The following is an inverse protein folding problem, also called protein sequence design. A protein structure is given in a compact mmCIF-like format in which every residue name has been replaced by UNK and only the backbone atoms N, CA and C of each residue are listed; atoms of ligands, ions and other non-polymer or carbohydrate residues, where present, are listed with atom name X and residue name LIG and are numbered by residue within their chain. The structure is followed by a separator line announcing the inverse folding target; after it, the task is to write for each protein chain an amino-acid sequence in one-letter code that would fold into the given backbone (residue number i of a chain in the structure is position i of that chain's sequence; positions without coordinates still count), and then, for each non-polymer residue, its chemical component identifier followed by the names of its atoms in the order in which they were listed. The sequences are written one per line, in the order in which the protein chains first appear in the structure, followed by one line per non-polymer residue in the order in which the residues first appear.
data_IF_651499528149
#
_entry.id   IF_651499528149
#
_cell.length_a   1.000
_cell.length_b   1.000
_cell.length_c   1.000
_cell.angle_alpha   90.00
_cell.angle_beta   90.00
_cell.angle_gamma   90.00
#
_symmetry.space_group_name_H-M   'P 1'
#
loop_
_entity.id
_entity.type
_entity.pdbx_description
1 polymer ?
#
# COMPACT_ATOMS: atom_id res chain seq x y z
N UNK A 1 57.23 -89.30 26.35
CA UNK A 1 55.89 -89.19 27.01
C UNK A 1 55.14 -88.22 26.59
N UNK A 2 54.14 -88.30 25.37
CA UNK A 2 53.58 -88.88 25.29
C UNK A 2 51.66 -88.39 26.28
N UNK A 3 50.96 -87.50 26.15
CA UNK A 3 49.46 -87.42 26.45
C UNK A 3 48.89 -85.97 25.68
N UNK A 4 47.99 -86.11 25.44
CA UNK A 4 46.60 -86.95 24.81
C UNK A 4 45.70 -85.72 24.83
N UNK A 5 45.61 -85.26 23.42
CA UNK A 5 44.08 -85.03 22.80
C UNK A 5 43.18 -83.73 23.40
N UNK A 6 42.76 -82.75 23.00
CA UNK A 6 41.16 -82.89 22.89
C UNK A 6 40.62 -81.40 21.98
N UNK A 7 40.33 -81.77 20.82
CA UNK A 7 39.48 -80.96 20.18
C UNK A 7 38.06 -81.04 20.45
N UNK A 8 36.56 -80.28 19.57
CA UNK A 8 36.97 -79.07 19.41
C UNK A 8 35.70 -78.36 20.08
N UNK A 9 35.41 -77.03 19.49
CA UNK A 9 34.36 -75.92 19.04
C UNK A 9 34.66 -74.83 18.44
N UNK A 10 34.14 -74.86 17.15
CA UNK A 10 34.01 -73.57 16.30
C UNK A 10 32.82 -72.82 16.64
N UNK A 11 33.25 -71.55 16.90
CA UNK A 11 31.93 -70.44 16.73
C UNK A 11 32.42 -69.59 16.37
N UNK A 12 32.05 -68.96 14.97
CA UNK A 12 31.60 -68.01 14.18
C UNK A 12 30.71 -67.13 14.75
N UNK A 13 31.14 -65.74 14.87
CA UNK A 13 30.52 -64.30 15.32
C UNK A 13 31.44 -63.38 14.32
N UNK A 14 31.54 -62.99 13.34
CA UNK A 14 31.84 -62.27 12.51
C UNK A 14 31.37 -60.96 13.25
N UNK A 15 32.27 -60.02 13.29
CA UNK A 15 32.32 -58.60 13.06
C UNK A 15 31.54 -57.39 13.82
N UNK A 16 32.22 -56.72 14.33
CA UNK A 16 31.47 -55.16 14.46
C UNK A 16 31.24 -54.80 16.00
N UNK A 17 32.46 -54.00 16.33
CA UNK A 17 32.15 -52.70 17.13
C UNK A 17 33.73 -52.00 17.24
N UNK A 18 34.18 -51.69 15.95
CA UNK A 18 35.28 -50.62 16.06
C UNK A 18 34.43 -49.32 14.65
N UNK A 19 33.87 -48.27 15.22
CA UNK A 19 33.30 -47.54 15.04
C UNK A 19 32.82 -46.36 15.85
N UNK A 20 33.43 -45.89 16.77
CA UNK A 20 32.94 -44.59 17.57
C UNK A 20 33.84 -43.31 18.14
N UNK A 21 34.76 -42.93 17.02
CA UNK A 21 34.93 -41.55 17.33
C UNK A 21 35.22 -40.85 15.85
N UNK A 22 34.19 -40.70 15.01
CA UNK A 22 34.15 -39.99 14.01
C UNK A 22 33.11 -38.71 14.22
N UNK A 23 31.75 -39.06 14.97
CA UNK A 23 30.86 -38.31 14.87
C UNK A 23 30.41 -36.80 15.88
N UNK A 24 31.95 -36.97 16.27
CA UNK A 24 31.94 -35.65 17.40
C UNK A 24 32.28 -34.31 17.22
N UNK A 25 33.27 -34.31 15.33
CA UNK A 25 34.00 -33.04 15.48
C UNK A 25 33.20 -32.19 14.59
N UNK A 26 32.30 -32.96 13.81
CA UNK A 26 31.65 -32.02 12.06
C UNK A 26 30.36 -31.47 12.96
N UNK A 27 29.84 -31.20 14.26
CA UNK A 27 28.96 -30.54 14.35
C UNK A 27 29.18 -29.23 14.99
N UNK A 28 29.58 -28.44 15.32
CA UNK A 28 29.92 -27.28 15.18
C UNK A 28 30.25 -26.13 14.44
N UNK A 29 30.89 -26.94 13.13
CA UNK A 29 31.20 -26.56 12.33
C UNK A 29 29.82 -25.65 11.58
N UNK A 30 29.25 -26.75 11.51
CA UNK A 30 28.02 -26.77 10.54
C UNK A 30 27.30 -25.74 11.08
N UNK A 31 26.84 -25.29 12.45
CA UNK A 31 26.45 -24.42 13.03
C UNK A 31 26.84 -23.33 12.79
N UNK A 32 28.35 -22.62 13.06
CA UNK A 32 28.77 -21.49 12.56
C UNK A 32 28.34 -20.93 11.03
N UNK A 33 28.49 -21.57 10.08
CA UNK A 33 28.45 -21.34 8.66
C UNK A 33 27.07 -21.14 8.21
N UNK A 34 26.06 -21.57 9.05
CA UNK A 34 24.76 -21.33 8.99
C UNK A 34 24.44 -20.12 9.78
N UNK A 35 24.80 -19.40 10.77
CA UNK A 35 24.83 -18.24 11.38
C UNK A 35 25.16 -17.16 10.35
N UNK A 36 26.26 -16.90 9.46
CA UNK A 36 27.33 -16.06 9.22
C UNK A 36 26.08 -16.05 8.05
N UNK A 37 25.00 -17.29 7.27
CA UNK A 37 24.75 -16.62 6.05
C UNK A 37 23.22 -15.99 6.34
N UNK A 38 22.63 -16.20 7.86
CA UNK A 38 21.32 -15.49 8.12
C UNK A 38 21.29 -14.22 7.86
N UNK A 39 22.83 -13.56 8.64
CA UNK A 39 23.36 -12.39 8.91
C UNK A 39 23.06 -11.28 7.57
N UNK A 40 23.63 -11.46 6.01
CA UNK A 40 23.84 -11.35 5.23
C UNK A 40 22.57 -10.90 4.19
N UNK A 41 21.49 -11.98 4.54
CA UNK A 41 19.98 -11.72 3.92
C UNK A 41 19.12 -10.88 4.52
N UNK A 42 19.35 -9.97 5.95
CA UNK A 42 18.68 -8.79 6.09
C UNK A 42 19.37 -7.42 6.02
N UNK A 43 20.73 -7.49 5.40
CA UNK A 43 21.66 -6.16 4.90
C UNK A 43 21.05 -5.87 3.86
N UNK A 44 20.42 -6.49 2.42
CA UNK A 44 19.88 -6.35 1.10
C UNK A 44 18.84 -6.02 1.31
N UNK A 45 17.80 -6.32 2.57
CA UNK A 45 16.28 -5.89 2.16
C UNK A 45 16.21 -4.32 3.31
N UNK A 46 16.87 -3.61 3.89
CA UNK A 46 16.71 -2.15 5.00
C UNK A 46 17.29 -0.63 3.97
N UNK A 47 17.64 -1.19 2.39
CA UNK A 47 17.98 -0.16 2.21
C UNK A 47 16.28 0.36 1.34
N UNK A 48 15.58 0.93 2.29
CA UNK A 48 15.04 2.32 2.20
C UNK A 48 14.26 2.28 0.86
N UNK A 49 13.72 1.68 -0.10
CA UNK A 49 13.45 1.97 -1.34
C UNK A 49 12.06 2.95 -1.51
N UNK A 50 13.13 4.02 -2.10
CA UNK A 50 12.01 5.35 -2.63
C UNK A 50 10.88 4.85 -3.66
N UNK A 51 9.65 4.98 -3.26
CA UNK A 51 8.66 4.76 -4.34
C UNK A 51 9.36 5.39 -5.93
N UNK A 52 9.25 4.82 -6.77
CA UNK A 52 9.71 4.67 -8.25
C UNK A 52 8.65 5.08 -9.34
N UNK A 53 8.38 5.98 -9.66
CA UNK A 53 7.44 5.69 -10.81
C UNK A 53 8.53 5.69 -12.00
N UNK A 54 7.89 5.25 -13.18
CA UNK A 54 8.45 5.13 -14.40
C UNK A 54 8.59 6.33 -15.09
N UNK A 55 9.94 6.63 -15.83
CA UNK A 55 9.51 8.38 -16.55
C UNK A 55 9.59 9.41 -15.58
N UNK A 56 9.80 9.15 -14.22
CA UNK A 56 10.32 9.72 -13.39
C UNK A 56 11.43 10.58 -12.53
N UNK A 57 11.75 11.96 -12.54
CA UNK A 57 13.15 12.22 -11.92
C UNK A 57 12.35 13.33 -11.09
N UNK A 58 12.70 12.71 -9.93
CA UNK A 58 12.10 13.65 -8.01
C UNK A 58 12.96 15.20 -8.38
N UNK A 59 14.53 15.19 -9.00
CA UNK A 59 14.75 16.52 -9.36
C UNK A 59 14.24 17.91 -10.24
N UNK A 60 13.57 17.02 -11.09
CA UNK A 60 12.87 17.76 -11.82
C UNK A 60 11.35 18.40 -11.92
N UNK A 61 10.75 17.00 -10.66
CA UNK A 61 10.00 17.51 -9.85
C UNK A 61 9.93 18.45 -9.20
N UNK A 62 10.67 18.74 -7.69
CA UNK A 62 11.49 19.55 -7.46
C UNK A 62 11.45 21.06 -7.81
N UNK A 63 12.12 21.12 -9.37
CA UNK A 63 12.07 22.46 -10.17
C UNK A 63 10.82 22.63 -10.40
N UNK A 64 9.89 21.49 -11.38
CA UNK A 64 7.99 21.80 -10.89
C UNK A 64 7.50 22.97 -9.88
N UNK A 65 7.69 21.63 -8.98
CA UNK A 65 7.06 22.76 -7.30
C UNK A 65 7.26 23.76 -7.40
N UNK A 66 8.61 24.45 -7.56
CA UNK A 66 8.91 25.72 -7.97
C UNK A 66 7.76 26.37 -8.48
N UNK A 67 8.30 25.85 -10.19
CA UNK A 67 7.96 26.58 -11.30
C UNK A 67 6.11 27.22 -11.47
N UNK A 68 5.61 25.48 -10.56
CA UNK A 68 4.04 25.78 -10.43
C UNK A 68 3.43 26.50 -9.42
N UNK A 69 4.48 27.24 -8.49
CA UNK A 69 4.09 27.66 -7.43
C UNK A 69 3.34 27.16 -6.24
N UNK A 70 3.58 25.64 -6.10
CA UNK A 70 2.48 24.82 -5.13
C UNK A 70 2.94 25.73 -3.76
N UNK A 71 4.07 25.84 -3.79
CA UNK A 71 5.09 25.96 -2.48
C UNK A 71 3.79 27.73 -1.47
N UNK A 72 2.96 28.43 -2.57
CA UNK A 72 1.95 29.28 -2.04
C UNK A 72 0.95 28.72 -1.38
N UNK A 73 0.87 28.05 -1.55
CA UNK A 73 -0.58 27.13 -0.99
C UNK A 73 -0.19 25.72 0.53
N UNK A 74 1.26 25.23 0.07
CA UNK A 74 1.59 24.33 0.99
C UNK A 74 3.04 24.80 1.17
N UNK A 75 2.90 24.32 2.62
CA UNK A 75 4.88 24.15 3.41
C UNK A 75 5.12 22.29 2.75
N UNK A 76 5.87 23.04 2.10
CA UNK A 76 7.04 21.36 1.39
C UNK A 76 8.34 21.60 1.87
N UNK A 77 8.77 20.55 2.32
CA UNK A 77 10.56 20.34 2.88
C UNK A 77 11.18 20.16 1.66
N UNK A 78 12.09 21.03 1.66
CA UNK A 78 13.14 20.96 0.67
C UNK A 78 13.18 21.79 -0.69
N UNK A 79 11.64 22.79 -0.49
CA UNK A 79 11.60 23.64 -1.35
C UNK A 79 11.81 25.51 -0.56
N UNK A 80 12.65 25.71 -1.31
CA UNK A 80 13.13 26.96 -0.76
C UNK A 80 11.44 28.05 -0.84
N UNK A 81 11.10 28.29 0.21
CA UNK A 81 10.52 29.87 0.58
C UNK A 81 8.90 28.88 0.36
N UNK A 82 8.94 27.67 0.12
CA UNK A 82 7.09 26.72 0.19
C UNK A 82 7.18 26.61 1.45
N UNK A 83 6.27 27.61 2.19
CA UNK A 83 5.74 28.37 3.31
C UNK A 83 4.52 27.94 3.52
N UNK A 84 3.70 28.00 2.66
CA UNK A 84 2.15 28.21 2.80
C UNK A 84 0.90 27.56 3.46
N UNK A 85 -0.05 27.63 4.00
CA UNK A 85 -0.63 27.20 4.74
C UNK A 85 -2.01 27.17 4.32
N UNK A 86 -2.70 27.11 3.04
CA UNK A 86 -4.11 27.34 2.70
C UNK A 86 -4.08 25.62 2.38
N UNK A 87 -3.04 25.11 1.83
CA UNK A 87 -3.39 23.59 1.74
C UNK A 87 -2.74 22.76 2.99
N UNK A 88 -2.71 21.61 2.98
CA UNK A 88 -1.89 20.62 4.12
C UNK A 88 -0.48 21.01 4.07
N UNK A 89 0.20 20.46 5.05
CA UNK A 89 1.52 20.22 4.81
C UNK A 89 2.19 19.27 4.33
N UNK A 90 3.12 18.96 3.51
CA UNK A 90 3.71 17.54 2.68
C UNK A 90 4.62 17.35 3.50
N UNK A 91 5.47 17.64 4.17
CA UNK A 91 6.37 17.34 4.96
C UNK A 91 6.89 15.64 5.12
N UNK A 92 5.67 14.97 5.01
CA UNK A 92 5.60 13.59 5.64
C UNK A 92 4.71 13.09 4.02
N UNK A 93 4.58 13.48 3.34
CA UNK A 93 3.84 12.91 2.21
C UNK A 93 3.49 11.84 1.82
N UNK A 94 4.94 11.11 2.16
CA UNK A 94 4.92 9.50 1.50
C UNK A 94 4.17 8.71 2.44
N UNK A 95 3.98 8.80 3.86
CA UNK A 95 3.35 8.49 4.80
C UNK A 95 2.00 8.54 5.00
N UNK A 96 1.46 9.16 3.87
CA UNK A 96 -0.19 9.76 4.12
C UNK A 96 -0.64 8.47 2.99
N UNK A 97 -2.08 8.10 3.91
CA UNK A 97 -2.68 7.02 3.40
C UNK A 97 -3.76 7.26 2.75
N UNK A 98 -4.22 8.80 2.46
CA UNK A 98 -5.23 9.49 1.42
C UNK A 98 -5.08 10.22 0.77
N UNK A 99 -4.78 10.33 -0.07
CA UNK A 99 -4.68 11.26 -0.88
C UNK A 99 -5.52 12.30 -0.97
N UNK A 100 -6.07 13.61 -0.08
CA UNK A 100 -6.62 14.47 -0.14
C UNK A 100 -7.94 14.12 0.99
N UNK A 101 -7.72 13.16 1.72
CA UNK A 101 -8.51 12.64 2.66
C UNK A 101 -9.62 12.41 1.91
N UNK A 102 -9.57 11.43 0.35
CA UNK A 102 -10.14 10.38 0.37
C UNK A 102 -10.09 9.59 -0.90
N UNK A 103 -9.46 9.79 -1.30
CA UNK A 103 -8.44 8.76 -2.55
C UNK A 103 -7.05 7.95 -1.97
N UNK A 104 -7.40 6.58 -2.06
CA UNK A 104 -6.03 5.80 -1.30
C UNK A 104 -4.46 6.91 -2.24
N UNK A 105 -3.69 6.85 -1.23
CA UNK A 105 -2.29 7.72 -2.03
C UNK A 105 -1.65 6.78 -2.43
N UNK A 106 -1.87 6.53 -4.13
CA UNK A 106 -1.22 5.81 -4.95
C UNK A 106 -0.75 6.40 -6.06
N UNK A 107 0.33 6.41 -6.64
CA UNK A 107 0.71 7.32 -7.78
C UNK A 107 -0.39 7.22 -8.76
N UNK A 108 -1.26 6.68 -8.85
CA UNK A 108 -2.36 6.97 -10.50
C UNK A 108 -2.99 7.82 -9.82
N UNK A 109 -3.45 8.14 -8.48
CA UNK A 109 -4.19 9.07 -8.28
C UNK A 109 -3.52 10.17 -7.85
N UNK A 110 -2.62 10.46 -6.90
CA UNK A 110 -1.44 11.50 -7.50
C UNK A 110 -1.56 12.35 -8.42
N UNK A 111 -1.12 11.18 -9.58
CA UNK A 111 -1.25 12.63 -10.60
C UNK A 111 -1.91 12.49 -11.17
N UNK A 112 -3.38 11.98 -11.15
CA UNK A 112 -4.76 12.41 -11.41
C UNK A 112 -4.91 13.74 -11.12
N UNK A 113 -4.52 13.66 -9.74
CA UNK A 113 -5.21 14.78 -8.62
C UNK A 113 -4.52 16.14 -8.95
N UNK A 114 -2.89 16.14 -9.57
CA UNK A 114 -2.44 17.20 -9.98
C UNK A 114 -2.44 17.66 -11.24
N UNK A 115 -2.78 16.77 -12.20
CA UNK A 115 -3.67 17.46 -13.39
C UNK A 115 -4.56 18.37 -13.20
N UNK A 116 -5.87 17.80 -12.54
CA UNK A 116 -7.14 17.97 -12.38
C UNK A 116 -7.77 17.83 -11.08
N UNK A 117 -7.53 18.44 -10.05
CA UNK A 117 -7.87 18.10 -8.31
C UNK A 117 -9.63 18.09 -8.34
N UNK A 118 -10.13 19.49 -9.36
CA UNK A 118 -12.04 19.97 -9.12
C UNK A 118 -12.70 18.69 -9.72
N UNK A 119 -11.56 18.17 -10.49
CA UNK A 119 -12.63 16.78 -11.82
C UNK A 119 -12.48 15.25 -10.99
N UNK A 120 -11.69 15.16 -9.88
CA UNK A 120 -11.84 14.65 -8.81
C UNK A 120 -12.65 14.46 -7.59
N UNK A 121 -12.61 16.10 -7.20
CA UNK A 121 -13.30 16.58 -6.30
C UNK A 121 -13.98 18.01 -6.47
N UNK A 122 -15.30 18.40 -6.77
CA UNK A 122 -15.15 19.43 -7.24
C UNK A 122 -15.36 20.48 -6.45
N UNK A 123 -15.32 20.56 -4.94
CA UNK A 123 -15.44 20.96 -3.77
C UNK A 123 -13.89 21.44 -3.14
N UNK A 124 -12.97 21.11 -4.27
CA UNK A 124 -11.21 21.02 -3.36
C UNK A 124 -11.30 22.39 -3.44
N UNK A 125 -10.30 23.43 -2.70
CA UNK A 125 -9.79 24.63 -3.41
C UNK A 125 -8.24 24.32 -3.48
N UNK A 126 -7.87 22.45 -4.19
CA UNK A 126 -6.52 23.17 -4.94
C UNK A 126 -7.21 23.47 -6.38
N UNK A 127 -6.43 24.61 -7.23
CA UNK A 127 -6.70 24.58 -8.56
C UNK A 127 -6.35 23.75 -9.38
N UNK A 128 -7.11 23.35 -10.88
CA UNK A 128 -6.30 22.60 -12.14
C UNK A 128 -5.13 23.70 -12.42
N UNK A 129 -3.47 23.05 -12.19
CA UNK A 129 -2.55 23.72 -12.39
C UNK A 129 -1.85 23.65 -13.92
N UNK A 130 -2.92 23.22 -14.71
CA UNK A 130 -2.56 22.91 -16.29
C UNK A 130 -1.35 21.86 -16.53
N UNK A 131 -1.18 20.82 -15.57
CA UNK A 131 0.00 19.95 -15.72
C UNK A 131 -0.01 18.82 -16.56
N UNK A 132 0.49 18.91 -17.23
CA UNK A 132 1.04 17.52 -18.47
C UNK A 132 1.00 16.57 -17.42
N UNK A 133 0.98 15.26 -17.89
CA UNK A 133 0.98 13.66 -17.20
C UNK A 133 2.74 13.46 -16.98
N UNK A 134 3.69 13.67 -17.81
CA UNK A 134 4.94 13.39 -17.21
C UNK A 134 5.19 14.66 -16.47
N UNK A 135 4.63 15.82 -16.48
CA UNK A 135 5.09 16.72 -15.36
C UNK A 135 4.84 16.66 -14.10
N UNK A 136 3.63 15.86 -14.11
CA UNK A 136 2.78 15.23 -12.75
C UNK A 136 3.57 13.82 -11.94
N UNK A 137 3.99 13.38 -12.76
CA UNK A 137 5.07 11.84 -12.57
C UNK A 137 6.12 12.62 -11.96
N UNK A 138 6.67 13.60 -12.58
CA UNK A 138 7.87 13.99 -11.94
C UNK A 138 7.50 14.83 -10.69
N UNK A 139 6.62 15.49 -10.33
CA UNK A 139 6.01 16.16 -9.50
C UNK A 139 5.73 15.25 -8.05
N UNK A 140 5.36 14.01 -8.59
CA UNK A 140 4.85 13.17 -7.80
C UNK A 140 5.47 12.13 -7.23
N UNK A 141 6.79 11.85 -7.91
CA UNK A 141 7.90 11.31 -7.49
C UNK A 141 8.84 11.59 -6.63
N UNK A 142 8.51 13.48 -6.78
CA UNK A 142 9.43 14.27 -5.57
C UNK A 142 8.68 14.15 -4.48
N UNK A 143 7.28 14.01 -4.35
CA UNK A 143 6.52 14.29 -3.30
C UNK A 143 6.80 12.33 -2.13
N UNK A 144 7.07 11.54 -3.24
CA UNK A 144 6.95 9.81 -2.61
C UNK A 144 8.35 10.16 -1.83
N UNK A 145 9.65 11.28 -2.25
CA UNK A 145 10.36 11.43 -1.06
C UNK A 145 10.65 11.72 0.21
N UNK A 146 9.21 12.68 0.35
CA UNK A 146 8.98 13.83 1.75
C UNK A 146 8.28 12.60 1.74
N UNK A 147 9.20 12.50 3.61
CA UNK A 147 8.80 11.41 4.58
C UNK A 147 9.16 10.26 4.75
N UNK A 148 10.10 9.98 3.66
CA UNK A 148 10.24 8.22 3.70
C UNK A 148 11.28 8.08 4.51
N UNK A 149 11.16 7.32 6.12
CA UNK A 149 11.73 6.49 6.45
C UNK A 149 11.08 5.02 6.45
N UNK A 150 10.03 4.67 5.93
CA UNK A 150 9.83 3.20 5.53
C UNK A 150 8.89 3.08 4.24
N UNK A 151 9.18 2.08 3.41
CA UNK A 151 9.46 1.47 1.97
C UNK A 151 7.75 0.78 1.35
N UNK A 152 7.17 1.14 0.48
CA UNK A 152 6.40 0.66 -0.45
C UNK A 152 6.80 0.84 -1.81
N UNK A 153 7.24 -0.40 -2.71
CA UNK A 153 7.09 0.02 -4.25
C UNK A 153 5.92 -0.43 -4.96
N UNK A 154 5.82 0.39 -5.60
CA UNK A 154 4.15 0.38 -6.27
C UNK A 154 4.32 0.35 -8.27
N UNK A 155 3.73 -0.55 -8.78
CA UNK A 155 3.69 -0.76 -10.02
C UNK A 155 3.05 0.37 -11.16
N UNK A 156 3.22 -0.09 -12.55
CA UNK A 156 3.06 1.07 -13.59
C UNK A 156 1.69 0.80 -14.09
N UNK A 157 0.94 1.66 -13.04
CA UNK A 157 -0.80 1.68 -14.01
C UNK A 157 -1.23 2.96 -14.49
N UNK A 158 -1.71 3.02 -15.31
CA UNK A 158 -2.33 4.60 -15.72
C UNK A 158 -2.48 5.15 -14.59
N UNK A 159 -3.04 6.68 -14.46
CA UNK A 159 -3.60 7.34 -13.89
C UNK A 159 -5.17 6.93 -14.59
N UNK A 160 -6.34 7.38 -14.06
CA UNK A 160 -7.83 7.33 -14.21
C UNK A 160 -8.29 8.58 -15.44
N UNK A 161 -8.40 7.96 -16.22
CA UNK A 161 -9.37 8.91 -17.21
C UNK A 161 -10.02 10.09 -16.52
N UNK A 162 -9.53 11.41 -16.74
CA UNK A 162 -9.93 12.67 -16.27
C UNK A 162 -11.02 13.36 -17.22
N UNK A 163 -11.63 12.64 -18.02
CA UNK A 163 -12.59 12.67 -18.96
C UNK A 163 -13.51 11.97 -18.13
N UNK A 164 -14.46 13.05 -17.85
CA UNK A 164 -15.84 11.98 -17.73
C UNK A 164 -17.02 11.64 -18.69
N UNK A 165 -16.38 10.65 -18.71
CA UNK A 165 -17.31 9.35 -19.89
C UNK A 165 -18.88 10.12 -19.33
N UNK A 166 -19.33 11.12 -19.82
CA UNK A 166 -20.62 10.98 -19.40
C UNK A 166 -21.50 10.32 -19.77
N UNK A 167 -22.13 9.37 -18.93
CA UNK A 167 -23.86 8.15 -19.70
C UNK A 167 -24.09 8.96 -20.53
N UNK A 168 -23.93 8.71 -21.98
CA UNK A 168 -24.88 9.35 -22.92
C UNK A 168 -26.31 8.99 -22.81
N UNK A 169 -26.45 10.47 -22.29
CA UNK A 169 -27.95 10.87 -22.08
C UNK A 169 -29.07 10.61 -23.69
N UNK A 170 -28.08 10.23 -24.14
CA UNK A 170 -28.83 9.52 -25.45
C UNK A 170 -29.86 8.19 -25.08
N UNK A 171 -29.46 7.21 -24.42
CA UNK A 171 -29.98 6.21 -23.97
C UNK A 171 -30.66 6.01 -22.69
N UNK A 172 -31.57 7.30 -22.10
CA UNK A 172 -32.45 7.34 -21.25
C UNK A 172 -33.76 6.79 -21.81
N UNK A 173 -34.48 5.53 -21.86
CA UNK A 173 -35.49 5.84 -22.03
C UNK A 173 -36.73 5.77 -21.98
N UNK A 174 -37.00 7.52 -22.36
CA UNK A 174 -38.28 8.09 -22.19
C UNK A 174 -40.06 7.61 -21.85
N UNK A 175 -39.35 6.29 -21.85
CA UNK A 175 -40.80 5.27 -21.74
C UNK A 175 -41.30 4.89 -20.74
N UNK A 176 -40.65 6.05 -19.35
CA UNK A 176 -41.10 5.77 -17.94
C UNK A 176 -42.07 6.49 -17.39
N UNK A 177 -43.32 6.54 -17.88
CA UNK A 177 -43.98 7.57 -17.14
C UNK A 177 -43.92 8.52 -16.61
N UNK A 178 -44.41 9.82 -16.67
CA UNK A 178 -44.76 11.19 -15.76
C UNK A 178 -45.82 10.94 -14.96
N UNK A 179 -45.32 11.48 -13.59
CA UNK A 179 -45.46 11.40 -12.36
C UNK A 179 -46.57 12.37 -12.45
N UNK A 180 -47.50 12.94 -13.09
CA UNK A 180 -48.47 13.74 -12.24
C UNK A 180 -48.98 12.86 -11.75
N UNK A 181 -49.14 12.52 -10.67
CA UNK A 181 -50.21 12.61 -9.41
C UNK A 181 -49.22 13.17 -8.03
N UNK A 182 -49.66 14.32 -7.68
CA UNK A 182 -49.77 15.71 -6.74
C UNK A 182 -50.66 14.80 -5.40
N UNK A 183 -50.05 13.78 -5.21
CA UNK A 183 -50.67 12.98 -3.68
C UNK A 183 -49.82 13.44 -2.47
N UNK A 184 -50.05 14.11 -1.16
CA UNK A 184 -49.41 14.47 -0.74
C UNK A 184 -49.45 13.30 0.45
N UNK A 185 -47.96 12.50 0.41
CA UNK A 185 -47.98 11.33 1.77
C UNK A 185 -48.15 12.44 3.07
N UNK A 186 -48.84 12.39 3.85
CA UNK A 186 -49.29 12.70 5.42
C UNK A 186 -49.47 11.45 5.72
N UNK A 187 -48.77 10.48 6.31
CA UNK A 187 -49.37 9.46 7.07
C UNK A 187 -49.70 9.51 8.15
N UNK A 188 -51.01 10.23 8.88
CA UNK A 188 -50.99 9.94 10.19
C UNK A 188 -50.60 8.54 10.99
N UNK A 189 -49.44 8.50 11.83
CA UNK A 189 -49.67 7.20 12.43
C UNK A 189 -50.88 7.64 13.59
N UNK A 190 -52.21 6.73 13.43
CA UNK A 190 -53.15 6.41 14.74
C UNK A 190 -52.52 4.75 15.85
N UNK A 191 -52.28 5.63 17.02
CA UNK A 191 -51.71 3.97 17.75
C UNK A 191 -53.19 3.30 18.10
N UNK A 192 -53.09 1.73 17.69
CA UNK A 192 -53.72 0.59 18.05
C UNK A 192 -54.33 0.66 19.41
N UNK A 193 -55.34 1.14 20.00
CA UNK A 193 -55.92 0.90 21.13
C UNK A 193 -56.39 -0.74 21.56
N UNK A 194 -55.66 -1.40 21.54
CA UNK A 194 -56.59 -3.07 21.71
C UNK A 194 -56.01 -3.92 22.97
N UNK A 195 -55.59 -3.35 24.14
CA UNK A 195 -55.32 -3.71 25.48
C UNK A 195 -56.13 -4.39 26.37
N UNK A 196 -56.66 -5.24 26.30
CA UNK A 196 -57.61 -5.75 27.28
C UNK A 196 -56.91 -6.24 29.03
N UNK A 197 -57.48 -5.03 29.60
CA UNK A 197 -56.95 -5.88 31.00
C UNK A 197 -58.24 -5.51 31.61
N UNK A 198 -58.95 -6.29 31.82
CA UNK A 198 -60.31 -6.83 32.85
C UNK A 198 -59.89 -7.44 34.03
N UNK A 199 -59.81 -6.65 35.78
CA UNK A 199 -60.09 -7.52 36.82
C UNK A 199 -58.49 -7.68 37.20
N UNK A 200 -58.46 -7.71 38.77
CA UNK A 200 -59.43 -8.16 39.80
C UNK A 200 -59.52 -6.80 40.81
N UNK A 201 -60.49 -6.42 41.53
CA UNK A 201 -61.34 -6.63 42.55
C UNK A 201 -62.29 -6.23 42.92
#
# INVERSE_FOLDING_TARGET
MSEQSSEPAVSSSHLLKSRSMITRCVLPISIFLAATCLAACSEAADRSAILTIDGANPETGRNLIQTYGCGTCHTIAGIRGARGRVGPELRDYSQQHLLAGFLPNAPRYLIAWLMDPVALKPQTGMPAQGLTEEEARHIASYLYTLGSGRTASYPPDPPPSLRREEPSLEKIDRTVTSPSDTTPRTRRIVPSQDGNVASPR
#
